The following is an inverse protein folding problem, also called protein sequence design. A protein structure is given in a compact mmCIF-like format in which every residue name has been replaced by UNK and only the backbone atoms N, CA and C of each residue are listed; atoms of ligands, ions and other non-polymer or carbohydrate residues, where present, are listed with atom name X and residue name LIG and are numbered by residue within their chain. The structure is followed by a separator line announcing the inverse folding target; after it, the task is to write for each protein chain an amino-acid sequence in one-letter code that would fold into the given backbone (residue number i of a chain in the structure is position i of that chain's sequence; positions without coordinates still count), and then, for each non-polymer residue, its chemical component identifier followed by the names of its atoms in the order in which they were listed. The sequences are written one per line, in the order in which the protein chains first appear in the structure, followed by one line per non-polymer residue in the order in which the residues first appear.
data_IF_626233950146
#
_entry.id   IF_626233950146
#
_cell.length_a   1.000
_cell.length_b   1.000
_cell.length_c   1.000
_cell.angle_alpha   90.00
_cell.angle_beta   90.00
_cell.angle_gamma   90.00
#
_symmetry.space_group_name_H-M   'P 1'
#
loop_
_entity.id
_entity.type
_entity.pdbx_description
1 polymer ?
#
# COMPACT_ATOMS: atom_id res chain seq x y z
N UNK A 1 3.02 20.42 -4.41
CA UNK A 1 2.52 19.29 -5.30
C UNK A 1 3.12 19.92 -7.20
N UNK A 2 1.83 21.39 -7.19
CA UNK A 2 2.07 22.00 -8.65
C UNK A 2 3.56 21.64 -9.16
N UNK A 3 4.02 22.58 -8.73
CA UNK A 3 5.71 22.87 -8.93
C UNK A 3 6.77 21.36 -9.45
N UNK A 4 6.30 20.03 -8.95
CA UNK A 4 6.90 18.84 -8.69
C UNK A 4 5.97 18.03 -10.28
N UNK A 5 4.79 18.10 -9.99
CA UNK A 5 3.56 17.46 -11.25
C UNK A 5 4.25 18.13 -12.74
N UNK A 6 4.53 19.53 -12.59
CA UNK A 6 4.86 20.24 -14.18
C UNK A 6 6.51 19.87 -14.81
N UNK A 7 7.21 19.02 -13.86
CA UNK A 7 8.46 18.03 -14.60
C UNK A 7 7.99 16.91 -15.15
N UNK A 8 7.15 16.41 -14.85
CA UNK A 8 6.47 15.11 -15.89
C UNK A 8 4.98 15.71 -16.70
N UNK A 9 5.19 14.26 -17.90
CA UNK A 9 4.45 14.50 -19.04
C UNK A 9 2.96 14.72 -18.49
N UNK A 10 2.31 15.46 -18.91
CA UNK A 10 0.99 16.24 -18.27
C UNK A 10 0.00 14.58 -19.46
N UNK A 11 0.53 13.67 -20.12
CA UNK A 11 -0.59 12.78 -21.07
C UNK A 11 -0.30 11.44 -20.51
N UNK A 12 0.94 11.41 -19.20
CA UNK A 12 1.25 9.78 -18.61
C UNK A 12 0.56 10.07 -17.72
N UNK A 13 0.06 9.13 -16.31
CA UNK A 13 -0.83 8.79 -15.51
C UNK A 13 0.47 9.42 -14.39
N UNK A 14 0.11 10.13 -13.21
CA UNK A 14 0.80 10.66 -12.56
C UNK A 14 -0.66 11.13 -10.95
N UNK A 15 0.51 10.62 -9.99
CA UNK A 15 0.58 10.91 -8.57
C UNK A 15 1.35 11.36 -7.81
N UNK A 16 1.18 12.52 -7.43
CA UNK A 16 2.22 13.04 -6.40
C UNK A 16 1.84 13.46 -4.83
N UNK A 17 2.06 12.69 -4.34
CA UNK A 17 1.89 13.02 -2.39
C UNK A 17 2.79 13.00 -1.28
N UNK A 18 2.61 13.57 -0.20
CA UNK A 18 3.28 14.63 0.63
C UNK A 18 3.32 13.40 1.86
N UNK A 19 4.06 13.55 2.90
CA UNK A 19 3.93 13.31 4.12
C UNK A 19 2.85 14.11 4.67
N UNK A 20 2.50 13.68 5.61
CA UNK A 20 2.00 13.99 7.24
C UNK A 20 2.29 14.15 8.62
N UNK A 21 2.31 15.33 9.07
CA UNK A 21 2.14 15.45 10.70
C UNK A 21 1.77 14.91 11.48
N UNK A 22 1.11 13.76 12.50
CA UNK A 22 0.81 13.28 13.54
C UNK A 22 0.51 14.25 14.88
N UNK A 23 -0.27 15.11 15.17
CA UNK A 23 -0.92 15.68 15.95
C UNK A 23 -1.83 15.12 17.07
N UNK A 24 -1.82 15.94 18.18
CA UNK A 24 -2.77 15.52 19.57
C UNK A 24 -4.25 16.79 19.30
N UNK A 25 -4.76 16.53 19.90
CA UNK A 25 -6.22 17.64 19.81
C UNK A 25 -5.66 19.09 20.33
N UNK A 26 -4.50 19.28 20.74
CA UNK A 26 -3.57 21.01 20.88
C UNK A 26 -2.70 21.22 19.64
N UNK A 27 -3.02 20.40 18.89
CA UNK A 27 -2.07 20.80 17.23
C UNK A 27 -0.36 20.22 17.83
N UNK A 28 -0.48 19.33 19.25
CA UNK A 28 1.05 19.25 19.09
C UNK A 28 1.58 18.40 18.34
N UNK A 29 2.50 18.16 17.69
CA UNK A 29 3.34 17.18 16.87
C UNK A 29 3.70 15.55 18.42
N UNK A 30 2.81 15.08 18.00
CA UNK A 30 3.34 13.59 18.31
C UNK A 30 4.21 13.01 17.17
N UNK A 31 4.08 12.85 16.00
CA UNK A 31 4.78 12.28 15.05
C UNK A 31 4.97 13.10 13.92
N UNK A 32 6.25 13.55 13.36
CA UNK A 32 6.71 14.34 12.50
C UNK A 32 6.26 13.79 11.14
N UNK A 33 6.11 12.46 11.10
CA UNK A 33 6.10 11.90 9.67
C UNK A 33 5.34 10.39 10.19
N UNK A 34 4.22 10.49 9.42
CA UNK A 34 3.52 9.29 9.25
C UNK A 34 4.11 8.47 8.63
N UNK A 35 4.64 8.33 7.19
CA UNK A 35 5.32 7.31 6.30
C UNK A 35 6.36 6.65 7.13
N UNK A 36 7.71 7.70 7.67
CA UNK A 36 8.42 7.08 8.63
C UNK A 36 8.06 5.95 9.41
N UNK A 37 6.77 6.48 10.52
CA UNK A 37 6.47 6.20 11.27
C UNK A 37 5.85 4.98 11.09
N UNK A 38 5.18 4.39 9.99
CA UNK A 38 4.10 3.70 9.62
C UNK A 38 4.90 2.50 8.76
N UNK A 39 5.31 3.20 8.18
CA UNK A 39 5.97 2.09 6.77
C UNK A 39 7.54 2.15 6.45
N UNK A 40 8.09 3.36 7.63
CA UNK A 40 9.70 3.39 7.33
C UNK A 40 10.46 4.40 6.18
N UNK A 41 9.80 4.64 5.03
CA UNK A 41 9.73 5.04 3.37
C UNK A 41 8.55 4.70 2.67
N UNK A 42 8.66 6.09 1.74
CA UNK A 42 7.75 5.76 1.12
C UNK A 42 7.82 5.41 0.15
N UNK A 43 6.67 4.93 -1.01
CA UNK A 43 6.35 4.02 -1.82
C UNK A 43 6.76 5.33 -2.47
N UNK A 44 7.22 4.43 -4.06
CA UNK A 44 7.41 4.88 -5.56
C UNK A 44 7.29 3.81 -6.72
N UNK A 45 7.40 2.97 -6.44
CA UNK A 45 6.79 1.49 -7.36
C UNK A 45 5.98 0.83 -7.69
N UNK A 46 5.46 0.20 -8.33
CA UNK A 46 5.06 -0.98 -8.54
C UNK A 46 4.85 -2.07 -7.77
N UNK A 47 5.95 -2.47 -7.22
CA UNK A 47 6.34 -3.95 -6.68
C UNK A 47 5.96 -3.27 -5.07
N UNK A 48 6.60 -2.09 -4.69
CA UNK A 48 6.05 -2.07 -3.26
C UNK A 48 5.00 -1.55 -2.97
N UNK A 49 4.07 -0.78 -3.71
CA UNK A 49 2.80 -0.74 -3.77
C UNK A 49 1.86 -1.88 -3.87
N UNK A 50 2.59 -3.04 -4.78
CA UNK A 50 1.45 -4.24 -4.46
C UNK A 50 1.23 -4.81 -3.64
N UNK A 51 2.39 -4.78 -2.52
CA UNK A 51 2.49 -5.38 -1.36
C UNK A 51 2.24 -4.42 0.04
N UNK A 52 2.33 -3.37 -0.02
CA UNK A 52 2.49 -2.31 0.87
C UNK A 52 1.85 -1.20 0.69
N UNK A 53 0.83 -0.06 0.99
CA UNK A 53 0.98 1.58 0.65
C UNK A 53 0.87 2.03 1.39
N UNK A 54 1.58 3.01 0.78
CA UNK A 54 2.18 4.51 2.06
C UNK A 54 1.25 5.75 1.93
N UNK A 55 0.46 6.12 0.49
CA UNK A 55 -0.45 7.12 0.19
C UNK A 55 -0.97 7.38 1.47
N UNK A 56 -1.53 8.66 1.50
CA UNK A 56 -2.81 9.39 2.15
C UNK A 56 -3.00 10.16 1.61
N UNK A 57 -4.55 10.05 0.97
CA UNK A 57 -5.24 11.49 0.19
C UNK A 57 -5.27 12.09 0.72
N UNK A 58 -5.12 12.61 1.84
CA UNK A 58 -5.03 14.06 1.73
C UNK A 58 -4.41 15.40 2.03
N UNK A 59 -3.35 14.25 1.21
CA UNK A 59 -1.39 15.13 0.95
C UNK A 59 -1.44 14.44 -0.49
N UNK A 60 -2.36 14.47 -1.33
CA UNK A 60 -2.08 13.64 -2.77
C UNK A 60 -2.42 14.66 -3.52
N UNK A 61 -2.12 14.52 -4.80
CA UNK A 61 -2.73 15.27 -6.41
C UNK A 61 -2.21 14.29 -7.41
N UNK A 62 -3.48 13.95 -8.23
CA UNK A 62 -3.47 12.85 -9.17
C UNK A 62 -3.59 14.38 -10.71
N UNK A 63 -3.16 13.53 -11.51
CA UNK A 63 -3.32 14.18 -13.14
C UNK A 63 -4.49 14.10 -13.57
N UNK A 64 -5.32 14.76 -14.84
CA UNK A 64 -6.24 14.36 -15.71
C UNK A 64 -6.00 12.66 -15.83
N UNK A 65 -4.63 12.99 -16.67
CA UNK A 65 -4.47 11.07 -17.09
C UNK A 65 -4.62 9.99 -16.13
N UNK A 66 -4.71 10.20 -14.99
CA UNK A 66 -4.80 8.91 -14.05
C UNK A 66 -5.92 8.69 -13.80
N UNK A 67 -6.97 9.91 -13.76
CA UNK A 67 -8.30 10.24 -13.69
C UNK A 67 -9.28 9.64 -14.30
N UNK A 68 -8.69 9.92 -16.28
CA UNK A 68 -8.62 8.69 -17.28
C UNK A 68 -9.08 7.20 -16.61
N UNK A 69 -8.10 6.92 -16.08
CA UNK A 69 -8.03 5.27 -15.94
C UNK A 69 -8.56 4.53 -14.65
N UNK A 70 -9.39 5.71 -13.78
CA UNK A 70 -9.94 5.13 -12.83
C UNK A 70 -11.25 4.12 -13.22
N UNK A 71 -11.48 3.00 -13.70
CA UNK A 71 -12.70 2.43 -14.04
C UNK A 71 -13.56 2.02 -13.24
N UNK A 72 -13.14 1.91 -12.10
CA UNK A 72 -14.21 1.12 -11.12
C UNK A 72 -14.23 2.13 -9.43
N UNK A 73 -15.19 1.54 -8.69
CA UNK A 73 -14.81 1.94 -6.99
C UNK A 73 -15.17 0.78 -6.49
N UNK A 74 -15.24 -0.35 -7.09
CA UNK A 74 -16.08 -1.42 -6.70
C UNK A 74 -14.99 -2.17 -5.58
N UNK A 75 -14.96 -2.35 -4.22
CA UNK A 75 -13.75 -3.66 -3.54
C UNK A 75 -12.44 -3.08 -3.89
N UNK A 76 -12.54 -2.10 -3.15
CA UNK A 76 -10.97 -0.65 -2.85
C UNK A 76 -11.02 -1.19 -1.61
N UNK A 77 -9.56 -1.09 -1.15
CA UNK A 77 -9.49 -1.03 0.38
C UNK A 77 -9.76 0.43 0.29
N UNK A 78 -8.78 1.37 -0.36
CA UNK A 78 -8.93 2.94 -0.38
C UNK A 78 -8.89 3.18 -1.54
N UNK A 79 -9.21 4.49 -2.01
CA UNK A 79 -9.70 5.23 -3.69
C UNK A 79 -8.03 5.79 -3.68
N UNK A 80 -7.46 6.27 -2.63
CA UNK A 80 -5.97 7.01 -2.58
C UNK A 80 -4.99 5.67 -2.88
N UNK A 81 -5.44 3.95 -2.38
CA UNK A 81 -4.03 3.21 -2.58
C UNK A 81 -4.81 2.63 -4.04
N UNK A 82 -5.61 2.77 -4.28
CA UNK A 82 -5.97 2.39 -5.82
C UNK A 82 -5.24 2.85 -6.95
N UNK A 83 -5.26 4.52 -6.53
CA UNK A 83 -4.67 5.44 -7.66
C UNK A 83 -3.55 5.30 -7.47
N UNK A 84 -2.68 5.03 -6.38
CA UNK A 84 -1.60 4.90 -6.08
C UNK A 84 -0.75 3.30 -7.03
N UNK A 85 -2.03 2.42 -7.03
CA UNK A 85 -0.94 1.40 -7.33
C UNK A 85 -1.49 1.49 -9.04
N UNK A 86 -2.20 1.89 -9.63
CA UNK A 86 -2.52 2.70 -10.75
C UNK A 86 -1.27 3.29 -11.21
N UNK A 87 -1.03 4.25 -10.45
CA UNK A 87 0.02 5.40 -11.25
C UNK A 87 1.26 4.45 -11.22
N UNK A 88 1.70 4.01 -10.29
CA UNK A 88 2.85 2.90 -10.25
C UNK A 88 2.85 1.74 -11.66
N UNK A 89 1.71 1.35 -11.89
CA UNK A 89 1.61 0.41 -12.75
C UNK A 89 1.39 1.19 -14.57
N UNK A 90 0.65 2.22 -14.83
CA UNK A 90 0.66 3.25 -15.77
C UNK A 90 1.38 4.54 -15.92
N UNK A 91 2.08 4.74 -15.54
CA UNK A 91 2.76 6.18 -14.78
C UNK A 91 3.88 6.58 -13.83
N UNK A 92 3.68 7.53 -13.24
CA UNK A 92 4.42 7.88 -11.88
C UNK A 92 3.51 7.95 -10.74
N UNK A 93 4.24 7.66 -9.71
CA UNK A 93 4.23 8.19 -8.46
C UNK A 93 5.24 8.56 -7.95
N UNK A 94 4.85 10.07 -7.58
CA UNK A 94 6.15 10.40 -6.84
C UNK A 94 6.11 11.09 -5.76
N UNK A 95 7.08 10.93 -4.68
CA UNK A 95 7.00 11.19 -3.34
C UNK A 95 7.54 12.55 -3.09
N UNK A 96 7.40 13.77 -2.35
CA UNK A 96 7.80 14.94 -1.92
C UNK A 96 8.01 14.44 -0.17
N UNK A 97 9.10 14.94 -0.03
CA UNK A 97 9.45 14.51 1.43
C UNK A 97 9.26 15.88 2.40
N UNK A 98 8.09 16.10 2.74
CA UNK A 98 7.57 17.20 3.59
C UNK A 98 6.65 17.23 3.86
N UNK A 99 6.11 17.06 5.06
CA UNK A 99 4.52 17.14 5.68
C UNK A 99 3.46 18.27 4.92
N UNK A 100 2.54 17.86 4.32
CA UNK A 100 1.50 18.11 3.80
C UNK A 100 0.65 18.80 4.59
N UNK A 101 0.23 18.12 5.53
CA UNK A 101 -0.83 18.36 6.79
C UNK A 101 -0.72 18.26 7.89
N UNK A 102 -1.24 18.69 8.60
CA UNK A 102 -1.64 17.83 10.53
C UNK A 102 -2.34 17.14 10.67
N UNK A 103 -2.27 15.62 10.93
CA UNK A 103 -3.31 14.69 10.87
C UNK A 103 -3.54 14.50 12.60
N UNK A 104 -4.70 14.90 12.95
CA UNK A 104 -5.48 14.63 13.99
C UNK A 104 -5.62 13.58 14.52
N UNK A 105 -4.76 12.65 15.69
CA UNK A 105 -5.19 11.41 15.76
C UNK A 105 -5.94 11.59 17.00
N UNK A 106 -7.22 11.26 17.12
CA UNK A 106 -8.53 11.07 18.57
C UNK A 106 -7.87 9.51 18.96
N UNK A 107 -8.26 9.45 19.95
CA UNK A 107 -8.09 8.16 20.72
C UNK A 107 -8.97 7.24 19.95
N UNK A 108 -9.96 7.55 19.32
CA UNK A 108 -10.77 6.47 18.52
C UNK A 108 -10.79 6.59 16.99
N UNK A 109 -9.73 7.05 16.36
CA UNK A 109 -9.04 6.91 15.04
C UNK A 109 -8.49 5.22 14.96
N UNK A 110 -9.43 4.96 13.63
CA UNK A 110 -9.12 3.51 12.74
C UNK A 110 -7.23 3.01 12.81
N UNK A 111 -6.77 4.01 12.78
CA UNK A 111 -5.45 4.71 12.12
C UNK A 111 -4.73 5.06 13.54
N UNK A 112 -3.89 4.45 14.17
CA UNK A 112 -2.80 4.85 15.03
C UNK A 112 -3.12 5.31 16.48
N UNK A 113 -3.82 5.19 16.76
CA UNK A 113 -3.71 5.52 18.79
C UNK A 113 -3.46 4.06 19.46
N UNK A 114 -1.86 3.95 19.21
CA UNK A 114 -0.89 2.62 20.28
C UNK A 114 -1.03 3.14 21.51
N UNK A 115 -2.07 3.02 22.08
CA UNK A 115 -2.20 2.96 23.96
C UNK A 115 -1.52 1.22 23.99
N UNK A 116 -0.70 1.76 25.00
CA UNK A 116 -0.26 0.21 25.75
C UNK A 116 -1.19 -0.82 25.94
N UNK A 117 -2.62 -0.45 26.45
CA UNK A 117 -3.55 -1.20 26.60
C UNK A 117 -4.31 -1.84 25.01
N UNK A 118 -3.86 -1.02 24.02
CA UNK A 118 -4.39 -1.77 22.72
C UNK A 118 -2.99 -3.00 22.05
N UNK A 119 -2.13 -2.08 22.55
CA UNK A 119 -0.62 -3.16 22.45
C UNK A 119 -0.81 -4.78 23.12
N UNK A 120 -1.37 -4.56 24.83
CA UNK A 120 -1.34 -5.58 25.39
C UNK A 120 -2.59 -6.85 24.74
N UNK A 121 -3.74 -5.84 24.24
CA UNK A 121 -4.97 -6.52 23.88
C UNK A 121 -4.71 -7.23 22.36
N UNK A 122 -4.01 -6.88 21.65
CA UNK A 122 -3.14 -7.64 20.63
C UNK A 122 -2.62 -8.83 20.63
N UNK A 123 -1.96 -9.03 21.66
CA UNK A 123 -1.00 -10.05 22.56
C UNK A 123 -2.35 -10.90 22.86
N UNK A 124 -3.52 -10.58 22.87
CA UNK A 124 -4.58 -11.76 23.39
C UNK A 124 -5.52 -12.56 22.85
N UNK A 125 -5.01 -11.73 21.13
CA UNK A 125 -5.67 -12.90 20.25
C UNK A 125 -4.57 -12.64 18.91
N UNK A 126 -3.56 -13.47 18.75
CA UNK A 126 -3.10 -13.73 17.47
C UNK A 126 -3.08 -13.81 16.08
N UNK A 127 -4.47 -15.21 16.70
CA UNK A 127 -5.21 -15.69 15.45
C UNK A 127 -5.94 -14.24 14.88
N UNK A 128 -6.22 -12.92 15.65
CA UNK A 128 -7.00 -12.19 14.36
C UNK A 128 -5.94 -11.44 14.05
N UNK A 129 -4.63 -11.27 14.55
CA UNK A 129 -3.76 -10.69 13.44
C UNK A 129 -3.28 -11.51 12.80
N UNK A 130 -3.00 -12.48 12.73
CA UNK A 130 -2.82 -13.42 11.29
C UNK A 130 -3.82 -13.15 10.49
N UNK A 131 -5.26 -12.94 10.70
CA UNK A 131 -6.31 -13.02 10.07
C UNK A 131 -6.53 -11.56 9.44
N UNK A 132 -6.24 -10.59 10.09
CA UNK A 132 -5.96 -8.66 9.43
C UNK A 132 -4.76 -9.00 8.44
N UNK A 133 -3.44 -10.01 8.71
CA UNK A 133 -2.75 -9.81 7.53
C UNK A 133 -3.19 -10.80 6.41
N UNK A 134 -4.28 -11.67 6.36
CA UNK A 134 -4.78 -12.22 5.42
C UNK A 134 -6.00 -11.70 4.66
N UNK A 135 -6.47 -11.12 5.33
CA UNK A 135 -7.70 -9.61 4.93
C UNK A 135 -6.47 -8.56 4.13
N UNK A 136 -5.21 -8.22 4.36
CA UNK A 136 -4.71 -7.12 3.69
C UNK A 136 -4.86 -7.94 2.88
N UNK A 137 -3.45 -8.98 2.56
CA UNK A 137 -2.76 -9.57 1.20
C UNK A 137 -3.94 -10.38 0.71
N UNK A 138 -5.05 -10.87 0.74
CA UNK A 138 -6.39 -11.07 -0.22
C UNK A 138 -6.98 -9.61 -0.70
N UNK A 139 -6.86 -8.65 -0.26
CA UNK A 139 -8.02 -7.65 -0.76
C UNK A 139 -6.95 -6.82 -1.70
N UNK A 140 -5.36 -6.71 -1.22
CA UNK A 140 -4.34 -5.90 -2.26
C UNK A 140 -4.03 -6.94 -3.56
N UNK A 141 -4.52 -8.11 -3.21
CA UNK A 141 -4.33 -9.11 -4.75
C UNK A 141 -5.98 -8.64 -5.52
N UNK A 142 -7.01 -8.89 -4.67
CA UNK A 142 -8.02 -8.25 -5.50
C UNK A 142 -7.74 -7.27 -6.66
N UNK A 143 -7.22 -5.76 -5.26
CA UNK A 143 -6.77 -4.80 -6.04
C UNK A 143 -6.17 -4.55 -7.32
N UNK A 144 -5.29 -5.37 -7.07
CA UNK A 144 -3.93 -5.50 -7.99
C UNK A 144 -4.55 -5.82 -9.43
N UNK A 145 -5.50 -7.14 -9.11
CA UNK A 145 -6.45 -7.68 -10.00
C UNK A 145 -6.96 -6.98 -10.85
N UNK A 146 -7.53 -6.37 -10.39
CA UNK A 146 -8.77 -4.99 -10.98
C UNK A 146 -8.10 -4.29 -12.16
N UNK A 147 -6.45 -3.90 -11.84
CA UNK A 147 -5.68 -3.28 -12.65
C UNK A 147 -5.27 -3.91 -14.24
N UNK A 148 -5.43 -5.17 -14.13
CA UNK A 148 -4.91 -6.33 -15.46
C UNK A 148 -5.75 -5.49 -16.62
N UNK A 149 -6.52 -4.89 -16.64
CA UNK A 149 -7.46 -4.48 -17.44
C UNK A 149 -6.60 -3.51 -18.26
N UNK A 150 -5.99 -2.66 -17.46
CA UNK A 150 -5.56 -1.62 -18.58
C UNK A 150 -4.87 -1.33 -19.69
N UNK A 151 -5.20 -1.11 -20.36
CA UNK A 151 -4.55 -1.27 -21.78
C UNK A 151 -3.06 -0.45 -21.75
N UNK A 152 -2.24 0.06 -21.39
CA UNK A 152 -1.04 1.10 -21.68
C UNK A 152 -0.03 0.31 -20.75
N UNK A 153 -0.62 -1.15 -20.08
CA UNK A 153 0.17 -1.97 -18.94
C UNK A 153 1.34 -2.52 -19.66
N UNK A 154 2.83 -2.48 -19.09
CA UNK A 154 3.88 -2.73 -19.70
C UNK A 154 3.96 -3.92 -19.59
N UNK A 155 4.32 -5.58 -20.67
CA UNK A 155 4.38 -6.81 -20.14
C UNK A 155 5.34 -7.20 -18.70
N UNK A 156 6.41 -6.25 -18.70
CA UNK A 156 6.73 -6.79 -17.40
C UNK A 156 6.01 -5.99 -15.61
N UNK A 157 4.85 -5.20 -16.40
CA UNK A 157 4.16 -4.85 -15.41
C UNK A 157 3.13 -5.87 -15.19
N UNK A 158 2.28 -6.10 -16.05
CA UNK A 158 1.48 -7.38 -16.45
C UNK A 158 2.08 -8.58 -15.67
N UNK A 159 3.09 -8.95 -15.71
CA UNK A 159 4.13 -10.09 -15.30
C UNK A 159 4.15 -10.04 -14.17
N UNK A 160 4.42 -8.86 -13.45
CA UNK A 160 4.10 -8.58 -11.89
C UNK A 160 3.29 -8.57 -11.15
N UNK A 161 2.32 -7.96 -11.66
CA UNK A 161 0.78 -8.07 -11.03
C UNK A 161 0.25 -9.37 -11.21
N UNK A 162 0.41 -9.80 -12.38
CA UNK A 162 -0.08 -11.35 -11.99
C UNK A 162 0.62 -12.86 -11.37
N UNK A 163 1.84 -12.46 -11.46
CA UNK A 163 2.61 -13.33 -10.43
C UNK A 163 2.21 -12.61 -9.01
N UNK A 164 2.03 -11.94 -8.93
CA UNK A 164 1.74 -11.43 -6.93
C UNK A 164 0.01 -11.53 -6.95
N UNK A 165 -0.78 -11.81 -8.03
CA UNK A 165 -2.53 -12.18 -8.21
C UNK A 165 -2.59 -13.54 -7.60
N UNK A 166 -1.73 -14.59 -8.18
CA UNK A 166 -1.70 -15.98 -8.34
C UNK A 166 -0.97 -16.35 -7.67
N UNK A 167 -0.16 -15.59 -6.59
CA UNK A 167 0.66 -16.11 -5.47
C UNK A 167 0.49 -17.03 -4.43
N UNK A 168 -0.97 -16.84 -4.54
CA UNK A 168 -1.44 -18.00 -3.35
C UNK A 168 -2.16 -19.38 -3.76
N UNK A 169 -2.33 -19.09 -5.30
CA UNK A 169 -2.48 -20.24 -6.01
C UNK A 169 -1.47 -21.61 -6.31
N UNK A 170 -0.46 -20.68 -6.30
CA UNK A 170 0.46 -21.77 -6.62
C UNK A 170 1.17 -22.49 -5.61
N UNK A 171 2.28 -23.57 -5.95
CA UNK A 171 2.97 -24.53 -4.95
C UNK A 171 3.94 -23.48 -3.71
N UNK A 172 4.25 -24.41 -3.10
CA UNK A 172 4.83 -23.81 -1.55
C UNK A 172 6.39 -23.84 -2.36
N UNK A 173 6.92 -24.24 -3.34
CA UNK A 173 7.84 -24.35 -3.85
C UNK A 173 7.75 -22.99 -4.69
N UNK A 174 7.21 -22.70 -5.77
CA UNK A 174 6.33 -21.63 -6.67
C UNK A 174 6.32 -20.79 -6.01
N UNK A 175 5.75 -20.71 -4.56
CA UNK A 175 5.82 -19.79 -3.48
C UNK A 175 7.04 -18.95 -3.09
N UNK A 176 7.75 -19.29 -2.95
CA UNK A 176 9.24 -19.43 -2.87
C UNK A 176 10.06 -18.92 -3.37
N UNK A 177 10.29 -19.12 -4.79
CA UNK A 177 10.52 -18.84 -5.95
C UNK A 177 10.44 -17.04 -6.45
N UNK A 178 9.13 -17.26 -6.52
CA UNK A 178 8.26 -16.15 -6.67
C UNK A 178 8.43 -14.65 -5.72
N UNK A 179 8.69 -15.01 -4.48
CA UNK A 179 8.92 -13.81 -3.64
C UNK A 179 10.32 -13.56 -3.75
N UNK A 180 11.19 -14.46 -4.00
CA UNK A 180 12.69 -14.56 -4.10
C UNK A 180 13.03 -13.77 -5.23
N UNK A 181 12.10 -14.21 -6.55
CA UNK A 181 12.55 -13.56 -8.08
C UNK A 181 11.69 -12.34 -8.31
N UNK A 182 10.81 -12.48 -7.90
CA UNK A 182 10.19 -10.83 -7.92
C UNK A 182 10.50 -9.84 -6.35
N UNK A 183 10.76 -10.15 -5.68
CA UNK A 183 10.97 -9.59 -4.48
C UNK A 183 10.53 -9.06 -3.62
N UNK A 184 9.02 -10.07 -3.86
CA UNK A 184 7.63 -9.23 -2.74
C UNK A 184 8.11 -9.45 -1.71
N UNK A 185 8.04 -8.17 -0.70
CA UNK A 185 8.68 -7.72 0.57
C UNK A 185 7.82 -6.63 0.97
N UNK A 186 7.55 -5.97 2.06
CA UNK A 186 6.98 -5.23 2.48
C UNK A 186 8.04 -4.07 3.13
N UNK A 187 8.05 -3.35 3.27
CA UNK A 187 8.49 -2.00 3.59
C UNK A 187 9.93 -2.13 4.82
N UNK A 188 9.28 -2.86 5.98
CA UNK A 188 9.62 -3.44 7.34
C UNK A 188 10.02 -4.41 7.12
N UNK A 189 11.18 -5.00 7.58
CA UNK A 189 11.65 -6.46 7.91
C UNK A 189 11.08 -7.31 8.55
N UNK A 190 10.62 -7.08 9.80
CA UNK A 190 9.76 -7.59 10.57
C UNK A 190 8.38 -7.92 9.89
N UNK A 191 7.61 -7.25 9.35
CA UNK A 191 7.00 -7.06 7.88
C UNK A 191 6.67 -7.97 7.29
N UNK A 192 8.17 -8.19 6.49
CA UNK A 192 8.74 -8.90 5.33
C UNK A 192 8.60 -10.34 5.91
N UNK A 193 9.07 -10.55 7.15
CA UNK A 193 8.95 -11.90 7.91
C UNK A 193 7.70 -12.75 7.91
N UNK A 194 6.87 -11.81 8.22
CA UNK A 194 5.60 -12.33 8.65
C UNK A 194 4.47 -12.82 7.45
N UNK A 195 4.90 -11.34 6.29
CA UNK A 195 4.38 -11.93 4.92
C UNK A 195 4.49 -12.78 4.00
N UNK A 196 5.90 -13.51 3.83
CA UNK A 196 6.53 -14.16 3.41
C UNK A 196 6.35 -15.54 4.28
N UNK A 197 6.86 -15.77 5.80
CA UNK A 197 5.95 -16.94 6.44
C UNK A 197 4.74 -17.02 6.04
N UNK A 198 3.24 -16.19 6.33
CA UNK A 198 2.05 -16.46 5.99
C UNK A 198 2.08 -16.88 4.03
N UNK A 199 2.62 -16.47 3.69
CA UNK A 199 2.05 -16.69 2.29
C UNK A 199 3.10 -17.82 1.83
N UNK A 200 4.30 -18.70 2.11
CA UNK A 200 4.78 -19.43 2.23
C UNK A 200 3.96 -20.61 2.80
N UNK A 201 3.55 -20.43 3.79
CA UNK A 201 3.05 -21.77 4.77
C UNK A 201 1.90 -21.52 4.65
N UNK A 202 1.11 -21.02 4.22
CA UNK A 202 -0.69 -20.50 4.37
C UNK A 202 -1.42 -20.52 5.61
N UNK A 203 -0.53 -20.40 6.66
CA UNK A 203 -0.82 -20.63 8.20
C UNK A 203 -1.83 -19.80 8.60
N UNK A 204 -3.07 -20.24 9.15
CA UNK A 204 -4.37 -19.71 9.45
C UNK A 204 -5.23 -18.58 8.11
N UNK A 205 -4.67 -19.51 6.80
CA UNK A 205 -5.26 -19.01 5.72
C UNK A 205 -7.06 -19.71 4.93
N UNK A 206 -7.63 -19.23 5.53
CA UNK A 206 -9.07 -19.33 5.38
C UNK A 206 -9.60 -19.10 3.50
N UNK A 207 -9.46 -19.90 2.42
CA UNK A 207 -10.13 -19.91 1.36
C UNK A 207 -11.56 -19.85 1.40
N UNK A 208 -11.98 -18.41 1.37
CA UNK A 208 -13.49 -18.40 1.42
C UNK A 208 -14.17 -18.43 -0.20
#
# INVERSE_FOLDING_TARGET
MLSEATKYNANKALMVYMDLSVVDENLKVINPSMVHSQSHHANTSLLAELTENTVTGGVAMINHALVKRWSSSDNMIMHDWYLALLATATGELVYIDKPGELYRQHDHNVLGARTLAKRLKKWLNPLQAVQKYWELIITSQKQAASILNQPDLSDDNRELIEKYVDLLNQTMINRIMYLKKYNFKKNKLFHTIVFRTLVVTKLGYVKK
#
